data_IF_352450533033
#
_entry.id   IF_352450533033
#
_cell.length_a   1.000
_cell.length_b   1.000
_cell.length_c   1.000
_cell.angle_alpha   90.00
_cell.angle_beta   90.00
_cell.angle_gamma   90.00
#
_symmetry.space_group_name_H-M   'P 1'
#
loop_
_entity.id
_entity.type
_entity.pdbx_description
1 polymer ?
#
# COMPACT_ATOMS: atom_id res chain seq x y z
N UNK A 1 -15.02 34.29 -1.18
CA UNK A 1 -14.19 32.88 -1.55
C UNK A 1 -13.95 31.96 -0.28
N UNK A 2 -14.02 30.81 0.29
CA UNK A 2 -13.79 30.01 1.05
C UNK A 2 -13.23 29.26 0.72
N UNK A 3 -11.46 29.55 1.43
CA UNK A 3 -10.58 28.94 1.15
C UNK A 3 -10.70 27.26 2.35
N UNK A 4 -10.94 25.94 1.39
CA UNK A 4 -11.26 25.20 2.27
C UNK A 4 -10.31 24.41 2.71
N UNK A 5 -10.32 24.12 4.67
CA UNK A 5 -9.60 24.15 5.26
C UNK A 5 -8.85 22.68 5.24
N UNK A 6 -7.19 22.88 4.89
CA UNK A 6 -6.73 21.69 4.87
C UNK A 6 -6.88 20.28 6.08
N UNK A 7 -7.90 21.29 7.30
CA UNK A 7 -7.29 19.75 7.92
C UNK A 7 -8.70 18.94 8.07
N UNK A 8 -9.93 19.40 7.01
CA UNK A 8 -10.67 18.24 6.87
C UNK A 8 -10.60 17.35 5.65
N UNK A 9 -9.56 17.95 4.44
CA UNK A 9 -8.90 17.03 3.43
C UNK A 9 -8.19 15.74 4.68
N UNK A 10 -6.98 16.30 5.11
CA UNK A 10 -6.29 15.06 5.95
C UNK A 10 -7.02 14.10 6.66
N UNK A 11 -8.00 14.77 7.69
CA UNK A 11 -8.66 13.89 8.26
C UNK A 11 -9.82 12.31 7.42
N UNK A 12 -10.18 13.01 6.22
CA UNK A 12 -10.57 12.06 5.37
C UNK A 12 -9.96 11.03 4.37
N UNK A 13 -8.52 11.78 4.49
CA UNK A 13 -7.46 10.79 3.65
C UNK A 13 -7.04 10.11 4.34
N UNK A 14 -6.81 10.16 5.80
CA UNK A 14 -6.41 9.57 6.88
C UNK A 14 -7.34 8.53 7.32
N UNK A 15 -8.75 8.78 7.71
CA UNK A 15 -10.23 7.59 7.51
C UNK A 15 -10.09 6.68 6.13
N UNK A 16 -9.65 7.69 5.36
CA UNK A 16 -9.78 6.49 3.62
C UNK A 16 -8.58 5.40 4.07
N UNK A 17 -7.58 5.83 4.04
CA UNK A 17 -6.11 5.16 3.85
C UNK A 17 -6.28 4.33 5.39
N UNK A 18 -7.29 4.60 6.72
CA UNK A 18 -7.22 3.75 7.62
C UNK A 18 -8.20 2.61 7.58
N UNK A 19 -9.17 2.48 6.75
CA UNK A 19 -10.08 1.81 5.95
C UNK A 19 -9.13 0.59 5.00
N UNK A 20 -8.71 0.99 4.29
CA UNK A 20 -8.18 0.08 3.28
C UNK A 20 -7.08 -0.70 3.13
N UNK A 21 -6.35 -0.70 4.54
CA UNK A 21 -4.97 -1.34 4.76
C UNK A 21 -5.37 -2.33 5.72
N UNK A 22 -6.36 -2.72 5.91
CA UNK A 22 -6.88 -3.89 6.70
C UNK A 22 -6.79 -5.00 6.05
N UNK A 23 -7.61 -4.48 4.42
CA UNK A 23 -7.84 -5.39 2.97
C UNK A 23 -6.61 -6.10 3.16
N UNK A 24 -5.78 -5.23 2.99
CA UNK A 24 -4.20 -6.20 1.88
C UNK A 24 -3.55 -7.13 3.66
N UNK A 25 -4.34 -6.75 4.67
CA UNK A 25 -3.21 -7.99 5.32
C UNK A 25 -4.27 -9.00 5.60
N UNK A 26 -5.67 -9.00 5.37
CA UNK A 26 -6.75 -9.81 5.33
C UNK A 26 -6.88 -10.63 4.04
N UNK A 27 -5.97 -10.11 2.49
CA UNK A 27 -5.27 -10.80 1.41
C UNK A 27 -4.30 -10.12 0.99
N UNK A 28 -3.31 -10.83 1.54
CA UNK A 28 -1.77 -10.16 1.07
C UNK A 28 -1.33 -10.39 -0.07
N UNK A 29 -2.38 -11.33 -1.13
CA UNK A 29 -2.21 -11.87 -2.62
C UNK A 29 -2.14 -10.72 -3.32
N UNK A 30 -3.38 -9.73 -2.99
CA UNK A 30 -3.47 -8.72 -3.51
C UNK A 30 -2.14 -7.37 -3.94
N UNK A 31 -1.23 -7.63 -3.07
CA UNK A 31 -0.24 -7.11 -3.45
C UNK A 31 0.81 -7.77 -4.72
N UNK A 32 0.93 -8.84 -4.93
CA UNK A 32 1.57 -9.60 -5.53
C UNK A 32 0.58 -9.02 -7.32
N UNK A 33 -0.80 -9.09 -7.39
CA UNK A 33 -1.68 -9.00 -8.54
C UNK A 33 -1.36 -7.61 -9.04
N UNK A 34 -1.27 -6.58 -7.89
CA UNK A 34 -0.79 -4.94 -8.45
C UNK A 34 0.30 -5.25 -8.55
N UNK A 35 1.26 -5.68 -8.17
CA UNK A 35 2.75 -5.08 -8.46
C UNK A 35 2.96 -6.09 -9.72
N UNK A 36 2.41 -7.34 -10.03
CA UNK A 36 2.37 -7.39 -11.47
C UNK A 36 1.66 -6.86 -12.62
N UNK A 37 0.29 -6.37 -12.30
CA UNK A 37 -0.44 -5.45 -12.70
C UNK A 37 0.80 -4.61 -13.33
N UNK A 38 0.88 -3.80 -12.42
CA UNK A 38 1.86 -2.86 -12.96
C UNK A 38 3.81 -2.65 -13.33
N UNK A 39 3.89 -4.10 -13.62
CA UNK A 39 5.03 -4.65 -14.41
C UNK A 39 5.91 -4.16 -13.40
N UNK A 40 6.06 -4.42 -12.41
CA UNK A 40 6.89 -4.37 -10.82
C UNK A 40 6.89 -6.03 -10.95
N UNK A 41 8.35 -6.00 -10.34
CA UNK A 41 8.86 -7.44 -10.34
C UNK A 41 9.09 -7.48 -8.44
N UNK A 42 9.37 -8.24 -7.52
CA UNK A 42 9.46 -8.02 -6.38
C UNK A 42 10.54 -7.12 -5.48
N UNK A 43 11.85 -7.32 -6.46
CA UNK A 43 12.96 -6.40 -5.81
C UNK A 43 12.45 -4.85 -5.92
N UNK A 44 12.02 -4.54 -6.85
CA UNK A 44 11.30 -3.28 -7.27
C UNK A 44 10.26 -2.97 -6.41
N UNK A 45 9.58 -3.57 -5.64
CA UNK A 45 8.43 -3.24 -4.70
C UNK A 45 9.10 -2.99 -3.45
N UNK A 46 9.79 -3.68 -3.46
CA UNK A 46 10.63 -3.88 -2.06
C UNK A 46 11.66 -2.93 -1.69
N UNK A 47 12.48 -2.26 -2.90
CA UNK A 47 13.01 -1.29 -3.09
C UNK A 47 12.54 0.06 -2.62
N UNK A 48 11.44 0.45 -3.48
CA UNK A 48 10.09 1.51 -2.82
C UNK A 48 9.68 1.62 -1.75
N UNK A 49 9.42 -0.20 -1.21
CA UNK A 49 8.88 0.14 0.63
C UNK A 49 10.01 -0.43 1.22
N UNK A 50 11.18 0.39 1.08
CA UNK A 50 12.82 0.07 1.99
C UNK A 50 12.60 -1.22 2.63
N UNK A 51 12.31 -2.53 2.12
CA UNK A 51 12.05 -3.23 2.69
C UNK A 51 13.25 -4.61 1.95
N UNK A 52 13.41 -5.62 2.28
CA UNK A 52 14.24 -6.72 1.52
C UNK A 52 12.98 -7.26 0.93
N UNK A 53 13.34 -7.87 -0.27
CA UNK A 53 12.35 -9.04 -1.51
C UNK A 53 12.52 -9.99 -0.92
N UNK A 54 12.63 -10.78 0.12
CA UNK A 54 12.03 -11.81 1.27
C UNK A 54 11.34 -11.41 2.24
N UNK A 55 11.36 -9.79 3.17
CA UNK A 55 10.33 -9.99 3.39
C UNK A 55 8.75 -9.58 2.71
N UNK A 56 9.07 -8.82 1.25
CA UNK A 56 7.91 -8.73 0.62
C UNK A 56 7.02 -10.28 0.08
N UNK A 57 8.14 -11.65 -0.44
CA UNK A 57 8.00 -12.63 -0.71
C UNK A 57 7.06 -13.52 0.96
N UNK A 58 7.66 -13.26 1.81
CA UNK A 58 6.86 -13.69 2.96
C UNK A 58 5.09 -12.67 3.08
N UNK A 59 5.81 -11.98 3.07
CA UNK A 59 4.19 -11.32 2.84
C UNK A 59 3.20 -11.59 1.94
N UNK A 60 3.68 -11.59 0.62
CA UNK A 60 2.67 -12.24 -0.62
C UNK A 60 2.85 -13.48 -0.33
N UNK A 61 3.42 -14.51 0.63
CA UNK A 61 2.86 -16.14 0.72
C UNK A 61 2.33 -16.41 2.13
N UNK A 62 2.13 -15.03 2.96
CA UNK A 62 1.33 -15.14 4.04
C UNK A 62 2.33 -16.03 5.57
N UNK A 63 3.03 -16.05 5.30
CA UNK A 63 4.25 -16.43 5.94
C UNK A 63 4.72 -15.89 7.07
N UNK A 64 4.45 -14.33 7.21
CA UNK A 64 4.55 -13.00 7.78
C UNK A 64 3.33 -12.27 7.99
N UNK A 65 2.61 -12.17 8.79
CA UNK A 65 1.80 -10.54 8.74
C UNK A 65 2.31 -9.65 8.36
N UNK A 66 1.68 -8.90 7.10
CA UNK A 66 2.24 -8.02 6.81
C UNK A 66 1.78 -6.28 7.71
N UNK A 67 2.66 -5.64 7.81
CA UNK A 67 2.73 -4.77 9.20
C UNK A 67 1.87 -3.36 8.44
N UNK A 68 1.22 -2.91 9.30
CA UNK A 68 -0.02 -1.80 9.26
C UNK A 68 1.22 -0.59 7.77
N UNK A 69 2.46 -0.31 9.10
CA UNK A 69 3.20 0.49 8.42
C UNK A 69 3.29 0.11 6.75
N UNK A 70 3.75 -1.15 6.10
CA UNK A 70 3.61 -1.54 4.85
C UNK A 70 2.61 -1.47 4.13
N UNK A 71 1.68 -1.71 4.83
CA UNK A 71 0.17 -2.02 4.15
C UNK A 71 -0.32 -0.78 3.78
N UNK A 72 -0.04 0.67 4.94
CA UNK A 72 -0.18 1.56 4.05
C UNK A 72 0.85 2.37 3.06
N UNK A 73 2.08 2.03 3.32
CA UNK A 73 2.86 2.22 2.17
C UNK A 73 2.71 2.09 0.82
N UNK A 74 2.00 0.36 0.58
CA UNK A 74 1.79 -0.03 -0.62
C UNK A 74 0.43 0.73 -1.11
N UNK A 75 -0.51 1.14 -0.03
CA UNK A 75 -1.79 1.78 -0.89
C UNK A 75 -1.54 2.60 -1.45
N UNK A 76 -0.62 3.58 -0.86
CA UNK A 76 -0.13 4.98 -1.20
C UNK A 76 0.33 4.68 -2.56
N UNK A 77 1.25 4.18 -2.77
CA UNK A 77 2.22 3.62 -3.98
C UNK A 77 0.91 3.08 -5.22
N UNK A 78 0.14 2.69 -4.88
CA UNK A 78 -0.97 1.88 -5.66
C UNK A 78 -1.85 3.31 -6.17
N UNK A 79 -2.04 4.15 -4.84
CA UNK A 79 -2.97 5.49 -5.71
C UNK A 79 -2.04 6.39 -6.69
N UNK A 80 -1.39 6.20 -6.51
CA UNK A 80 0.01 7.24 -7.08
C UNK A 80 0.17 6.93 -8.15
N UNK A 81 0.23 5.42 -8.43
CA UNK A 81 -0.24 5.04 -9.89
C UNK A 81 -1.10 4.11 -10.84
N UNK A 82 -2.46 4.27 -9.89
CA UNK A 82 -3.81 4.40 -11.14
C UNK A 82 -4.20 5.43 -11.33
N UNK A 83 -3.89 6.63 -11.10
CA UNK A 83 -4.00 7.78 -11.70
C UNK A 83 -3.63 8.05 -12.97
N UNK A 84 -2.45 6.77 -13.41
CA UNK A 84 -1.85 7.10 -14.81
C UNK A 84 -1.98 6.17 -16.06
#
# INVERSE_FOLDING_TARGET
>A
MKIPNQKNENAQLQAVITVNYRELQVNPKAIREFRTKYGLNQNELAQVLGITRQNLSYYEREIRALPEKIAMRILKIWEQKSKF
#
